data_IF_546308853653
#
_entry.id   IF_546308853653
#
_cell.length_a   1.000
_cell.length_b   1.000
_cell.length_c   1.000
_cell.angle_alpha   90.00
_cell.angle_beta   90.00
_cell.angle_gamma   90.00
#
_symmetry.space_group_name_H-M   'P 1'
#
loop_
_entity.id
_entity.type
_entity.pdbx_description
1 polymer ?
#
# COMPACT_ATOMS: atom_id res chain seq x y z
N UNK A 1 12.38 -2.17 2.78
CA UNK A 1 12.25 -2.65 1.10
C UNK A 1 13.85 -2.75 0.47
N UNK A 2 14.11 -3.47 0.03
CA UNK A 2 15.20 -3.72 -0.69
C UNK A 2 14.80 -3.50 -2.31
N UNK A 3 14.69 -2.10 -3.04
CA UNK A 3 14.14 -2.01 -3.99
C UNK A 3 15.47 -1.32 -4.58
N UNK A 4 16.18 -2.31 -6.04
CA UNK A 4 17.33 -2.23 -7.08
C UNK A 4 18.11 -1.77 -6.16
N UNK A 5 18.55 -2.42 -4.81
CA UNK A 5 19.89 -2.09 -4.05
C UNK A 5 19.91 -1.14 -2.95
N UNK A 6 18.67 -0.48 -3.00
CA UNK A 6 18.15 0.47 -2.10
C UNK A 6 17.56 0.52 -0.93
N UNK A 7 18.09 0.59 0.30
CA UNK A 7 17.20 0.10 1.99
C UNK A 7 16.20 1.52 1.17
N UNK A 8 14.96 1.18 1.47
CA UNK A 8 14.05 1.88 1.76
C UNK A 8 12.94 1.61 3.04
N UNK A 9 12.90 2.57 3.50
CA UNK A 9 12.27 2.59 4.78
C UNK A 9 10.39 2.62 4.14
N UNK A 10 9.26 1.75 5.17
CA UNK A 10 8.53 1.49 4.62
C UNK A 10 7.72 2.94 5.14
N UNK A 11 8.06 3.09 6.30
CA UNK A 11 7.12 4.55 6.84
C UNK A 11 7.88 5.43 6.34
N UNK A 12 8.51 6.05 5.58
CA UNK A 12 9.37 7.31 4.57
C UNK A 12 8.10 7.44 3.50
N UNK A 13 7.88 6.51 2.91
CA UNK A 13 7.01 6.32 1.93
C UNK A 13 5.54 6.60 2.16
N UNK A 14 5.18 6.16 2.95
CA UNK A 14 4.45 5.84 3.90
C UNK A 14 3.39 7.17 4.05
N UNK A 15 4.29 8.07 4.94
CA UNK A 15 4.51 9.24 5.48
C UNK A 15 4.54 10.16 3.83
N UNK A 16 5.27 9.92 3.04
CA UNK A 16 5.21 11.19 1.95
C UNK A 16 3.31 10.88 0.99
N UNK A 17 2.72 9.38 1.07
CA UNK A 17 1.81 9.26 0.29
C UNK A 17 1.15 9.95 1.19
N UNK A 18 0.52 9.92 2.51
CA UNK A 18 0.11 10.78 3.35
C UNK A 18 -0.22 12.39 3.56
N UNK A 19 0.94 12.98 3.20
CA UNK A 19 1.19 14.20 2.67
C UNK A 19 0.13 14.49 1.15
N UNK A 20 -0.21 14.15 0.51
CA UNK A 20 -1.43 14.43 -0.48
C UNK A 20 -2.80 14.21 0.23
N UNK A 21 -3.28 15.46 -0.28
CA UNK A 21 -4.28 16.36 0.62
C UNK A 21 -5.40 15.19 0.60
N UNK A 22 -5.70 14.48 -0.48
CA UNK A 22 -6.72 13.64 -0.47
C UNK A 22 -6.27 12.09 0.09
N UNK A 23 -5.55 11.80 0.30
CA UNK A 23 -5.35 10.37 1.02
C UNK A 23 -5.32 10.87 2.75
N UNK A 24 -6.12 9.69 3.18
CA UNK A 24 -6.77 9.39 4.42
C UNK A 24 -5.12 8.87 5.27
N UNK A 25 -4.87 7.74 4.80
CA UNK A 25 -4.29 6.72 5.23
C UNK A 25 -3.31 5.59 4.61
N UNK A 26 -2.33 5.32 4.09
CA UNK A 26 -2.07 4.46 3.68
C UNK A 26 -1.25 3.22 4.28
N UNK A 27 -0.63 2.43 3.80
CA UNK A 27 0.26 0.97 3.92
C UNK A 27 1.25 0.74 3.40
N UNK A 28 2.12 0.27 3.00
CA UNK A 28 3.82 0.03 2.01
C UNK A 28 3.99 -1.07 2.61
N UNK A 29 4.29 -2.32 1.34
CA UNK A 29 4.19 -3.45 1.80
C UNK A 29 5.46 -3.40 0.33
N UNK A 30 6.68 -4.41 0.93
CA UNK A 30 7.04 -5.01 -0.63
C UNK A 30 6.73 -5.99 -1.49
N UNK A 31 7.06 -5.95 -2.42
CA UNK A 31 6.12 -7.52 -3.33
C UNK A 31 7.37 -8.14 -4.17
N UNK A 32 7.58 -9.53 -4.54
CA UNK A 32 8.74 -9.73 -5.69
C UNK A 32 8.27 -9.20 -7.12
N UNK A 33 9.71 -8.87 -7.37
CA UNK A 33 9.74 -7.73 -8.87
C UNK A 33 11.03 -8.43 -9.77
N UNK A 34 10.48 -8.90 -10.80
CA UNK A 34 11.26 -9.47 -11.75
C UNK A 34 12.52 -8.17 -11.90
N UNK A 35 12.37 -7.21 -12.22
CA UNK A 35 13.60 -6.24 -12.29
C UNK A 35 14.40 -5.68 -10.91
N UNK A 36 13.53 -5.36 -10.15
CA UNK A 36 13.66 -4.33 -8.81
C UNK A 36 14.39 -5.32 -7.62
N UNK A 37 13.92 -6.51 -7.67
CA UNK A 37 14.30 -7.89 -6.67
C UNK A 37 12.88 -7.58 -5.62
N UNK A 38 12.49 -6.86 -5.48
CA UNK A 38 11.95 -6.35 -4.50
C UNK A 38 11.19 -4.29 -5.28
N UNK A 39 9.25 -4.59 -5.61
CA UNK A 39 9.19 -3.58 -5.72
C UNK A 39 7.88 -2.87 -4.60
N UNK A 40 7.60 -1.63 -4.50
CA UNK A 40 6.81 -1.01 -3.47
C UNK A 40 5.31 -0.97 -4.11
N UNK A 41 4.59 -1.87 -3.19
CA UNK A 41 3.11 -1.57 -3.37
C UNK A 41 2.53 -1.05 -2.24
N UNK A 42 1.85 0.06 -3.09
CA UNK A 42 0.95 0.92 -1.81
C UNK A 42 -0.50 0.51 -1.79
N UNK A 43 -1.04 0.18 -0.59
CA UNK A 43 -2.25 0.14 0.04
C UNK A 43 -2.72 1.83 0.25
N UNK A 44 -4.04 2.25 -0.48
CA UNK A 44 -4.28 4.05 -0.07
C UNK A 44 -5.34 3.72 -0.19
N UNK A 45 -6.11 4.49 1.29
CA UNK A 45 -7.62 5.25 1.91
C UNK A 45 -7.51 6.36 1.11
N UNK A 46 -8.35 6.80 -0.02
CA UNK A 46 -8.52 8.24 -0.25
C UNK A 46 -9.93 8.64 0.48
N UNK A 47 -10.37 9.93 0.41
CA UNK A 47 -11.58 10.65 1.13
C UNK A 47 -12.48 11.07 -0.22
N UNK A 48 -11.71 11.38 -1.28
CA UNK A 48 -12.25 11.49 -2.06
C UNK A 48 -11.51 11.32 -3.34
N UNK A 49 -11.87 10.89 -4.66
CA UNK A 49 -10.86 10.48 -5.55
C UNK A 49 -11.44 11.76 -6.65
N UNK A 50 -10.82 13.11 -6.69
CA UNK A 50 -10.64 13.84 -7.47
C UNK A 50 -10.26 13.52 -9.18
N UNK A 51 -11.69 13.65 -9.83
CA UNK A 51 -11.58 13.50 -11.47
C UNK A 51 -11.12 11.65 -11.51
N UNK A 52 -10.04 11.27 -12.20
CA UNK A 52 -9.35 9.87 -12.52
C UNK A 52 -8.76 8.55 -11.39
N UNK A 53 -8.91 8.08 -11.20
CA UNK A 53 -8.58 7.37 -10.32
C UNK A 53 -7.00 7.12 -11.56
N UNK A 54 -6.09 7.38 -12.10
CA UNK A 54 -5.23 7.44 -13.03
C UNK A 54 -4.74 8.41 -12.41
N UNK A 55 -5.51 9.83 -12.58
CA UNK A 55 -5.02 11.24 -12.78
C UNK A 55 -4.59 11.31 -11.22
N UNK A 56 -5.01 10.88 -10.18
CA UNK A 56 -5.09 10.53 -8.76
C UNK A 56 -3.73 9.59 -8.23
N UNK A 57 -3.62 8.42 -8.68
CA UNK A 57 -2.33 7.80 -8.61
C UNK A 57 -1.42 8.47 -8.55
N UNK A 58 -1.18 9.56 -10.59
CA UNK A 58 -0.06 9.93 -10.62
C UNK A 58 0.38 11.17 -9.96
N UNK A 59 -0.73 11.94 -9.14
CA UNK A 59 -0.45 13.08 -8.10
C UNK A 59 0.21 12.42 -7.14
N UNK A 60 -0.06 11.22 -6.37
CA UNK A 60 0.27 10.29 -5.28
C UNK A 60 1.91 10.23 -5.63
N UNK A 61 2.54 9.24 -6.84
CA UNK A 61 3.60 9.40 -7.04
C UNK A 61 4.54 10.25 -7.12
N UNK A 62 4.01 11.29 -7.84
CA UNK A 62 4.48 12.95 -7.87
C UNK A 62 4.87 13.36 -6.43
N UNK A 63 3.93 12.91 -5.80
CA UNK A 63 4.18 13.64 -4.08
C UNK A 63 5.55 12.97 -3.41
N UNK A 64 5.06 11.52 -3.78
CA UNK A 64 6.55 11.12 -3.11
C UNK A 64 7.37 11.12 -3.69
N UNK A 65 7.94 11.15 -5.04
CA UNK A 65 8.87 11.62 -6.02
C UNK A 65 9.49 12.86 -5.28
N UNK A 66 9.26 13.81 -5.34
CA UNK A 66 9.41 15.09 -4.26
C UNK A 66 9.80 14.95 -3.18
N UNK A 67 9.10 14.40 -2.44
CA UNK A 67 9.70 14.44 -0.55
C UNK A 67 10.91 13.19 -0.80
N UNK A 68 10.59 12.12 -1.23
CA UNK A 68 11.88 11.12 -1.05
C UNK A 68 12.58 11.20 -1.99
N UNK A 69 11.89 11.22 -3.77
CA UNK A 69 12.89 11.04 -4.63
C UNK A 69 12.55 9.79 -5.83
N UNK A 70 12.88 9.88 -6.86
CA UNK A 70 12.32 8.65 -7.70
C UNK A 70 12.75 7.54 -7.48
N UNK A 71 13.39 7.15 -6.52
CA UNK A 71 13.80 5.37 -6.21
C UNK A 71 12.89 5.11 -5.29
N UNK A 72 11.93 5.97 -4.56
CA UNK A 72 10.52 5.51 -3.58
C UNK A 72 9.36 5.19 -3.95
N UNK A 73 8.96 5.86 -5.77
CA UNK A 73 7.76 5.67 -6.26
C UNK A 73 7.30 4.21 -6.09
N UNK A 74 5.72 4.43 -5.58
CA UNK A 74 5.41 3.27 -5.69
C UNK A 74 5.32 2.40 -7.16
N UNK A 75 5.17 0.99 -6.92
CA UNK A 75 4.68 0.63 -8.49
C UNK A 75 3.49 -0.03 -8.60
N UNK A 76 2.91 0.08 -7.39
CA UNK A 76 1.63 -0.03 -7.25
C UNK A 76 0.59 0.46 -6.73
N UNK A 77 -0.05 1.20 -6.87
CA UNK A 77 -0.90 2.30 -6.02
C UNK A 77 -2.54 1.36 -6.04
N UNK A 78 -3.26 0.66 -4.91
CA UNK A 78 -4.52 0.52 -4.86
C UNK A 78 -4.94 0.91 -3.82
N UNK A 79 -6.20 1.37 -4.22
CA UNK A 79 -7.12 2.51 -3.84
C UNK A 79 -8.16 1.22 -2.87
N UNK A 80 -8.13 1.52 -1.86
CA UNK A 80 -8.71 0.34 -0.71
C UNK A 80 -9.61 1.52 -0.05
N UNK A 81 -10.89 0.59 0.46
CA UNK A 81 -11.78 1.10 1.44
C UNK A 81 -11.53 1.35 2.93
N UNK A 82 -10.36 0.53 3.31
CA UNK A 82 -9.96 0.16 4.53
C UNK A 82 -8.99 -0.74 4.80
N UNK A 83 -7.76 -0.63 5.74
CA UNK A 83 -7.14 -1.63 5.73
C UNK A 83 -7.35 -2.43 6.89
N UNK A 84 -6.39 -3.81 7.01
CA UNK A 84 -6.63 -4.64 8.12
C UNK A 84 -6.00 -4.13 9.23
N UNK A 85 -6.77 -3.79 10.38
CA UNK A 85 -6.15 -3.70 11.43
C UNK A 85 -7.16 -4.35 12.42
N UNK A 86 -6.22 -4.40 13.78
CA UNK A 86 -6.24 -5.39 14.80
C UNK A 86 -7.26 -4.44 15.82
N UNK A 87 -7.81 -4.68 16.80
CA UNK A 87 -8.93 -4.08 17.58
C UNK A 87 -8.20 -2.99 18.34
N UNK A 88 -6.45 -2.88 17.85
CA UNK A 88 -5.95 -2.03 18.95
C UNK A 88 -5.79 -0.98 17.78
N UNK A 89 -5.78 -1.34 16.83
CA UNK A 89 -5.48 -0.26 15.28
C UNK A 89 -4.56 -0.42 14.65
N UNK A 90 -3.60 -1.29 14.82
CA UNK A 90 -1.96 -1.95 14.45
C UNK A 90 -2.65 -2.56 13.12
N UNK A 91 -2.09 -1.66 11.75
CA UNK A 91 -1.97 -2.43 10.67
C UNK A 91 -1.40 -3.67 10.68
N UNK A 92 -2.00 -4.53 10.12
CA UNK A 92 -1.48 -6.31 9.95
C UNK A 92 -0.71 -6.22 8.56
N UNK A 93 0.04 -5.64 8.39
CA UNK A 93 0.96 -5.93 6.88
C UNK A 93 1.24 -7.26 6.97
N UNK A 94 1.19 -8.25 7.27
CA UNK A 94 1.49 -9.57 7.33
C UNK A 94 -0.13 -10.05 5.97
N UNK A 95 -0.76 -9.47 5.94
CA UNK A 95 -1.76 -9.60 5.34
C UNK A 95 -1.59 -8.95 3.80
N UNK A 96 -1.52 -7.84 3.76
CA UNK A 96 -1.06 -7.16 2.62
C UNK A 96 -0.21 -7.40 1.70
N UNK A 97 1.14 -8.12 2.66
CA UNK A 97 2.16 -8.88 2.13
C UNK A 97 1.68 -10.30 1.54
N UNK A 98 1.08 -10.69 1.60
CA UNK A 98 0.71 -12.05 0.88
C UNK A 98 -0.44 -11.72 -0.11
N UNK A 99 -1.09 -10.50 0.23
CA UNK A 99 -2.22 -10.28 -0.96
C UNK A 99 -1.62 -9.32 -2.18
N UNK A 100 0.19 -8.75 -2.05
CA UNK A 100 0.98 -8.18 -2.82
C UNK A 100 1.68 -9.12 -3.65
N UNK A 101 1.93 -10.50 -3.10
CA UNK A 101 2.65 -11.81 -3.39
C UNK A 101 1.81 -12.25 -3.79
N UNK A 102 0.35 -12.14 -4.27
CA UNK A 102 -0.40 -13.24 -4.98
C UNK A 102 -1.11 -14.32 -4.34
N UNK A 103 -0.93 -14.38 -3.13
CA UNK A 103 -1.82 -15.25 -2.35
C UNK A 103 -2.61 -14.42 -1.64
N UNK A 104 -4.15 -15.18 -1.80
CA UNK A 104 -5.09 -14.46 -1.83
C UNK A 104 -6.39 -15.34 -0.86
N UNK A 105 -5.66 -16.76 -0.50
CA UNK A 105 -6.81 -17.73 0.42
C UNK A 105 -6.21 -18.00 1.25
N UNK A 106 -4.82 -18.29 2.12
CA UNK A 106 -4.75 -18.11 3.38
C UNK A 106 -3.80 -16.87 4.03
N UNK A 107 -4.53 -16.25 4.88
CA UNK A 107 -4.05 -15.17 5.75
C UNK A 107 -3.39 -15.60 7.01
N UNK A 108 -3.60 -17.15 7.47
CA UNK A 108 -3.53 -17.33 8.91
C UNK A 108 -4.09 -16.90 9.63
N UNK A 109 -3.81 -16.29 11.26
CA UNK A 109 -4.93 -16.26 12.02
C UNK A 109 -5.27 -14.83 11.81
N UNK A 110 -6.56 -14.33 11.56
CA UNK A 110 -7.20 -13.13 11.59
C UNK A 110 -8.57 -12.45 12.42
N UNK A 111 -8.71 -13.53 13.44
CA UNK A 111 -9.75 -13.29 14.84
C UNK A 111 -9.27 -11.69 15.03
N UNK A 112 -8.04 -11.71 14.90
CA UNK A 112 -8.33 -10.13 15.89
C UNK A 112 -8.22 -9.23 15.32
N UNK A 113 -8.99 -9.19 13.88
CA UNK A 113 -9.24 -8.29 13.00
C UNK A 113 -10.54 -7.37 13.47
N UNK A 114 -10.24 -6.01 13.07
CA UNK A 114 -11.26 -5.36 13.61
C UNK A 114 -12.58 -5.58 12.51
N UNK A 115 -12.47 -5.49 10.98
CA UNK A 115 -13.26 -5.55 10.56
C UNK A 115 -12.51 -7.02 9.04
N UNK A 116 -12.68 -8.15 9.37
CA UNK A 116 -12.47 -9.00 8.52
C UNK A 116 -12.45 -9.09 7.20
N UNK A 117 -14.16 -8.12 6.32
CA UNK A 117 -14.35 -7.83 5.46
C UNK A 117 -13.55 -7.47 4.59
N UNK A 118 -12.56 -6.46 4.76
CA UNK A 118 -11.78 -5.27 4.45
C UNK A 118 -10.76 -6.22 2.94
N UNK A 119 -10.00 -7.35 3.76
CA UNK A 119 -9.46 -8.40 3.38
C UNK A 119 -9.55 -9.12 1.87
N UNK A 120 -11.21 -9.08 2.09
CA UNK A 120 -11.96 -9.58 0.78
C UNK A 120 -11.66 -8.80 -0.26
N UNK A 121 -11.86 -7.35 -0.01
CA UNK A 121 -11.54 -6.77 -0.55
C UNK A 121 -10.95 -6.01 -1.20
N UNK A 122 -10.05 -6.25 -0.42
CA UNK A 122 -8.37 -5.96 -0.91
C UNK A 122 -7.58 -7.23 -1.77
N UNK A 123 -8.41 -8.14 -1.58
CA UNK A 123 -7.71 -9.19 -2.12
C UNK A 123 -8.52 -9.39 -3.68
N UNK A 124 -9.75 -8.97 -3.54
CA UNK A 124 -10.76 -8.80 -4.98
C UNK A 124 -9.89 -8.03 -6.19
N UNK A 125 -9.45 -6.87 -5.36
CA UNK A 125 -8.74 -5.49 -5.76
C UNK A 125 -7.24 -5.51 -6.46
N UNK A 126 -6.58 -5.98 -5.97
CA UNK A 126 -5.44 -6.53 -6.36
C UNK A 126 -5.09 -6.11 -7.71
N UNK A 127 -4.10 -5.20 -8.07
CA UNK A 127 -3.10 -4.77 -9.26
C UNK A 127 -2.14 -6.17 -9.30
#
# INVERSE_FOLDING_TARGET
LNVSGHRIGTAEVENAINMHSDVVESAVVGYPHDIKGQGIYAYVICQHIRGSEEETRKNIIQTVSRIIGPIAKPDKIQFVPGLPKTRSGKIMRRILRKIAEGETSNFGDTTTLLDPGVVEEIAKGKL
#
